data_IF_627271334339
#
_entry.id   IF_627271334339
#
_cell.length_a   1.000
_cell.length_b   1.000
_cell.length_c   1.000
_cell.angle_alpha   90.00
_cell.angle_beta   90.00
_cell.angle_gamma   90.00
#
_symmetry.space_group_name_H-M   'P 1'
#
loop_
_entity.id
_entity.type
_entity.pdbx_description
1 polymer ?
#
# COMPACT_ATOMS: atom_id res chain seq x y z
N UNK A 1 -0.79 31.53 72.67
CA UNK A 1 -0.83 31.82 71.54
C UNK A 1 -0.21 30.73 70.26
N UNK A 2 -1.22 30.37 69.68
CA UNK A 2 -1.03 29.02 68.25
C UNK A 2 -0.54 29.81 67.53
N UNK A 3 0.58 29.74 66.43
CA UNK A 3 0.93 30.49 65.35
C UNK A 3 0.09 29.41 64.46
N UNK A 4 -0.45 30.01 63.02
CA UNK A 4 -1.22 29.88 61.68
C UNK A 4 -0.61 29.41 61.41
N UNK A 5 -0.20 27.80 61.14
CA UNK A 5 0.77 27.27 59.70
C UNK A 5 -0.47 27.34 58.54
N UNK A 6 -0.04 28.39 57.44
CA UNK A 6 -0.65 28.67 56.33
C UNK A 6 -0.48 26.74 55.34
N UNK A 7 -1.68 26.02 55.16
CA UNK A 7 -1.79 25.04 54.44
C UNK A 7 -1.55 25.19 52.76
N UNK A 8 -0.91 25.46 52.10
CA UNK A 8 -0.30 25.64 51.12
C UNK A 8 -1.02 24.60 50.38
N UNK A 9 -2.40 24.47 49.91
CA UNK A 9 -2.45 22.94 49.09
C UNK A 9 -2.04 22.93 48.07
N UNK A 10 -0.84 22.61 47.72
CA UNK A 10 -0.42 22.30 45.75
C UNK A 10 -1.06 21.94 45.34
N UNK A 11 -2.23 21.80 44.42
CA UNK A 11 -3.02 21.39 43.11
C UNK A 11 -1.80 20.81 42.61
N UNK A 12 -1.78 20.11 42.71
CA UNK A 12 -0.60 18.84 41.38
C UNK A 12 -1.40 18.95 40.46
N UNK A 13 -1.61 19.32 39.15
CA UNK A 13 -2.00 19.23 37.80
C UNK A 13 -1.46 17.75 37.49
N UNK A 14 -2.24 16.72 37.61
CA UNK A 14 -2.09 15.62 36.73
C UNK A 14 -2.04 16.12 35.47
N UNK A 15 -0.52 15.73 34.94
CA UNK A 15 -0.41 15.50 33.71
C UNK A 15 -1.14 14.71 32.93
N UNK A 16 -2.14 14.65 32.88
CA UNK A 16 -3.06 13.14 32.19
C UNK A 16 -1.66 12.82 30.52
N UNK A 17 -1.60 11.33 30.68
CA UNK A 17 -0.80 10.27 30.01
C UNK A 17 -1.43 10.60 28.30
N UNK A 18 -0.48 10.71 27.66
CA UNK A 18 -0.89 10.18 25.77
C UNK A 18 -1.95 9.57 25.91
N UNK A 19 -1.85 8.21 26.33
CA UNK A 19 -2.94 7.21 26.30
C UNK A 19 -4.22 7.86 26.62
N UNK A 20 -4.49 8.44 27.39
CA UNK A 20 -5.82 8.17 28.65
C UNK A 20 -6.12 9.63 27.49
N UNK A 21 -5.97 10.97 27.23
CA UNK A 21 -5.58 12.02 26.32
C UNK A 21 -6.87 11.48 24.98
N UNK A 22 -5.82 10.48 24.21
CA UNK A 22 -6.03 9.91 23.20
C UNK A 22 -7.35 9.23 23.38
N UNK A 23 -7.70 8.28 24.20
CA UNK A 23 -8.96 7.45 24.24
C UNK A 23 -10.28 8.70 24.70
N UNK A 24 -10.06 9.38 24.92
CA UNK A 24 -10.84 10.80 25.67
C UNK A 24 -11.48 11.30 24.20
N UNK A 25 -10.20 11.92 23.23
CA UNK A 25 -10.47 12.18 21.86
C UNK A 25 -11.12 11.41 20.89
N UNK A 26 -10.86 10.07 21.33
CA UNK A 26 -11.23 8.89 20.56
C UNK A 26 -13.29 8.37 21.06
N UNK A 27 -13.37 8.32 22.16
CA UNK A 27 -14.65 8.24 22.58
C UNK A 27 -15.29 9.07 22.09
N UNK A 28 -15.12 10.67 21.54
CA UNK A 28 -15.90 11.48 21.68
C UNK A 28 -15.97 11.69 20.05
N UNK A 29 -15.07 11.65 19.16
CA UNK A 29 -14.78 11.04 17.74
C UNK A 29 -14.66 10.31 16.61
N UNK A 30 -15.16 8.73 17.90
CA UNK A 30 -15.49 7.85 16.63
C UNK A 30 -16.38 7.34 15.88
N UNK A 31 -17.64 8.09 16.30
CA UNK A 31 -18.78 7.81 15.55
C UNK A 31 -18.58 9.24 13.97
N UNK A 32 -18.03 10.42 14.17
CA UNK A 32 -17.63 11.24 13.53
C UNK A 32 -16.53 10.10 12.22
N UNK A 33 -15.70 9.86 12.72
CA UNK A 33 -14.23 8.89 11.81
C UNK A 33 -15.31 7.80 11.24
N UNK A 34 -16.19 7.21 11.67
CA UNK A 34 -17.16 6.04 10.93
C UNK A 34 -17.74 7.08 10.05
N UNK A 35 -18.08 8.17 10.10
CA UNK A 35 -19.47 8.75 8.80
C UNK A 35 -18.10 9.14 7.95
N UNK A 36 -16.98 9.34 8.07
CA UNK A 36 -15.97 9.92 7.43
C UNK A 36 -15.67 8.79 6.32
N UNK A 37 -15.03 7.48 7.08
CA UNK A 37 -15.09 5.94 5.80
C UNK A 37 -16.60 5.89 5.56
N UNK A 38 -17.34 5.90 5.75
CA UNK A 38 -19.01 5.73 5.02
C UNK A 38 -18.94 6.97 4.02
N UNK A 39 -18.36 8.08 4.44
CA UNK A 39 -18.44 8.99 3.22
C UNK A 39 -17.59 9.10 1.61
N UNK A 40 -16.55 8.66 2.13
CA UNK A 40 -15.45 8.03 1.42
C UNK A 40 -15.76 6.70 0.58
N UNK A 41 -16.46 5.95 1.15
CA UNK A 41 -17.30 4.64 0.56
C UNK A 41 -18.09 4.98 -0.05
N UNK A 42 -19.17 5.48 0.24
CA UNK A 42 -20.12 6.17 -0.72
C UNK A 42 -19.97 6.73 -1.99
N UNK A 43 -18.77 7.68 -1.92
CA UNK A 43 -18.38 8.00 -3.24
C UNK A 43 -16.83 8.09 -3.40
N UNK A 44 -16.78 6.69 -4.18
CA UNK A 44 -15.52 6.16 -4.40
C UNK A 44 -15.27 6.95 -5.63
N UNK A 45 -13.72 6.96 -5.84
CA UNK A 45 -13.42 7.39 -7.07
C UNK A 45 -12.17 6.90 -7.76
N UNK A 46 -12.21 6.51 -8.91
CA UNK A 46 -10.75 5.54 -9.64
C UNK A 46 -9.34 6.33 -9.15
N UNK A 47 -8.88 5.52 -9.43
CA UNK A 47 -7.18 6.10 -9.64
C UNK A 47 -6.99 7.11 -10.80
N UNK A 48 -6.50 7.78 -10.61
CA UNK A 48 -6.37 9.30 -11.32
C UNK A 48 -7.32 10.39 -11.37
N UNK A 49 -8.18 10.28 -10.46
CA UNK A 49 -9.69 10.83 -10.19
C UNK A 49 -10.27 11.24 -9.47
N UNK A 50 -9.62 10.72 -8.00
CA UNK A 50 -9.80 10.87 -6.57
C UNK A 50 -10.08 12.42 -6.33
N UNK A 51 -10.36 13.37 -6.95
CA UNK A 51 -10.43 14.75 -6.80
C UNK A 51 -11.39 15.52 -5.93
N UNK A 52 -12.60 14.46 -5.43
CA UNK A 52 -13.55 14.89 -4.35
C UNK A 52 -12.89 14.17 -2.97
N UNK A 53 -12.40 13.32 -3.04
CA UNK A 53 -11.82 12.18 -1.80
C UNK A 53 -10.82 13.47 -1.58
N UNK A 54 -10.11 13.76 -2.28
CA UNK A 54 -8.67 14.64 -1.98
C UNK A 54 -9.37 15.85 -1.60
N UNK A 55 -10.26 16.61 -1.81
CA UNK A 55 -10.20 18.10 -1.52
C UNK A 55 -11.74 17.78 -0.08
N UNK A 56 -12.46 16.66 0.00
CA UNK A 56 -12.79 16.07 1.17
C UNK A 56 -11.75 16.06 2.20
N UNK A 57 -10.52 15.23 1.99
CA UNK A 57 -9.34 15.15 3.18
C UNK A 57 -9.26 16.51 3.23
N UNK A 58 -8.37 17.36 2.54
CA UNK A 58 -8.17 18.80 2.80
C UNK A 58 -9.25 19.61 3.72
N UNK A 59 -10.05 19.38 3.21
CA UNK A 59 -11.40 20.23 3.84
C UNK A 59 -11.79 20.24 5.27
N UNK A 60 -11.20 18.78 5.56
CA UNK A 60 -11.73 18.28 7.16
C UNK A 60 -9.94 18.66 7.73
N UNK A 61 -9.15 18.40 7.18
CA UNK A 61 -7.58 19.32 7.76
C UNK A 61 -7.95 20.79 7.90
N UNK A 62 -8.54 21.43 6.87
CA UNK A 62 -8.56 22.99 7.13
C UNK A 62 -9.47 23.03 8.55
N UNK A 63 -10.71 22.48 8.32
CA UNK A 63 -11.86 22.37 9.57
C UNK A 63 -10.98 22.90 11.06
N UNK A 64 -9.86 21.80 10.50
CA UNK A 64 -8.69 21.53 12.11
C UNK A 64 -8.16 22.40 12.65
N UNK A 65 -7.79 23.81 11.28
CA UNK A 65 -6.59 24.95 11.38
C UNK A 65 -5.91 24.22 10.76
N UNK A 66 -5.70 23.26 10.57
CA UNK A 66 -4.41 22.77 9.45
C UNK A 66 -3.96 23.70 7.96
N UNK A 67 -3.09 23.39 7.29
CA UNK A 67 -2.46 24.09 6.20
C UNK A 67 -2.38 22.97 5.29
N UNK A 68 -3.41 22.03 4.29
CA UNK A 68 -3.31 21.25 3.58
C UNK A 68 -2.51 21.45 2.13
N UNK A 69 -1.87 21.06 1.19
CA UNK A 69 -1.62 21.75 0.30
C UNK A 69 -1.25 20.19 -0.91
N UNK A 70 -1.86 20.98 -1.96
CA UNK A 70 -1.71 19.98 -3.14
C UNK A 70 -0.72 19.26 -3.96
N UNK A 71 -0.28 18.33 -4.27
CA UNK A 71 0.51 17.84 -4.97
C UNK A 71 0.97 18.73 -6.40
N UNK A 72 0.90 19.14 -7.11
CA UNK A 72 1.09 19.72 -8.69
C UNK A 72 1.06 18.83 -9.74
N UNK A 73 0.01 19.28 -10.54
CA UNK A 73 -0.84 18.13 -10.93
C UNK A 73 -1.52 16.71 -10.80
N UNK A 74 -1.90 16.85 -9.64
CA UNK A 74 -2.55 15.32 -9.18
C UNK A 74 -2.99 15.70 -7.89
N UNK A 75 -3.98 14.50 -7.40
CA UNK A 75 -4.45 14.66 -6.24
C UNK A 75 -4.33 14.44 -5.26
N UNK A 76 -3.11 14.28 -4.74
CA UNK A 76 -2.40 13.87 -3.53
C UNK A 76 -2.16 15.01 -2.83
N UNK A 77 -3.02 14.80 -1.22
CA UNK A 77 -2.50 15.83 -0.24
C UNK A 77 -1.45 15.83 0.52
N UNK A 78 -0.80 16.65 1.49
CA UNK A 78 -0.29 16.82 2.07
C UNK A 78 -0.27 17.54 3.24
N UNK A 79 -0.53 17.65 4.95
CA UNK A 79 -0.35 18.73 5.74
C UNK A 79 0.47 18.28 7.07
N UNK A 80 1.11 19.11 7.34
CA UNK A 80 2.55 19.26 8.52
C UNK A 80 1.73 19.21 9.73
N UNK A 81 1.93 19.09 10.85
CA UNK A 81 1.41 19.28 12.33
C UNK A 81 2.43 19.48 12.91
N UNK A 82 2.80 20.29 13.82
CA UNK A 82 3.81 20.61 14.95
C UNK A 82 4.39 21.29 14.49
N UNK A 83 5.67 21.68 15.08
CA UNK A 83 6.51 22.50 15.03
C UNK A 83 7.03 22.49 13.46
N UNK A 84 7.14 23.81 12.85
CA UNK A 84 7.91 23.88 11.78
C UNK A 84 9.29 23.66 11.73
N UNK A 85 9.82 24.20 12.93
CA UNK A 85 11.43 24.41 12.92
C UNK A 85 11.92 22.95 13.71
N UNK A 86 10.90 21.88 13.39
CA UNK A 86 11.18 20.46 14.17
C UNK A 86 12.64 19.66 13.50
N UNK A 87 13.30 19.34 13.86
CA UNK A 87 14.51 18.39 13.33
C UNK A 87 13.92 17.38 12.58
N UNK A 88 13.09 16.83 13.28
CA UNK A 88 12.54 15.33 12.70
C UNK A 88 10.98 15.36 12.11
N UNK A 89 10.60 14.66 10.78
CA UNK A 89 9.41 14.61 10.80
C UNK A 89 9.07 13.02 10.08
N UNK A 90 7.82 12.89 10.62
CA UNK A 90 7.37 11.40 10.77
C UNK A 90 6.38 11.24 9.48
N UNK A 91 6.37 10.58 8.64
CA UNK A 91 5.29 10.82 8.09
C UNK A 91 4.40 9.81 7.94
N UNK A 92 2.94 9.80 8.02
CA UNK A 92 2.04 8.72 7.97
C UNK A 92 1.12 8.65 6.52
N UNK A 93 1.09 7.73 6.03
CA UNK A 93 1.01 7.63 4.31
C UNK A 93 -0.88 6.50 4.17
N UNK A 94 -2.06 7.53 3.83
CA UNK A 94 -3.12 6.46 3.29
C UNK A 94 -3.38 6.50 1.70
N UNK A 95 -3.18 5.31 1.31
CA UNK A 95 -3.96 5.82 -0.13
C UNK A 95 -5.67 5.99 -0.15
N UNK A 96 -5.66 6.87 -1.74
CA UNK A 96 -7.36 7.39 -1.83
C UNK A 96 -7.85 6.92 -2.62
N UNK A 97 -7.56 6.04 -3.56
CA UNK A 97 -8.61 5.33 -4.59
C UNK A 97 -9.21 4.05 -4.37
N UNK A 98 -9.62 3.89 -5.55
CA UNK A 98 -10.94 3.04 -5.37
C UNK A 98 -10.97 1.92 -6.78
N UNK A 99 -11.14 0.80 -6.86
CA UNK A 99 -11.26 0.17 -7.78
C UNK A 99 -12.78 -0.10 -8.62
N UNK A 100 -12.84 -0.51 -10.30
CA UNK A 100 -13.37 -0.79 -10.94
C UNK A 100 -14.29 -2.08 -10.98
N UNK A 101 -14.85 -2.03 -10.10
CA UNK A 101 -15.44 -3.26 -9.53
C UNK A 101 -16.82 -2.87 -8.67
N UNK A 102 -17.91 -3.32 -9.00
CA UNK A 102 -19.66 -3.12 -8.44
C UNK A 102 -19.42 -3.56 -6.93
N UNK A 103 -20.58 -2.74 -6.74
CA UNK A 103 -20.52 -2.92 -4.99
C UNK A 103 -21.90 -3.78 -4.65
N UNK A 104 -21.98 -5.14 -4.10
CA UNK A 104 -23.14 -5.80 -4.05
C UNK A 104 -23.93 -5.34 -2.93
N UNK A 105 -23.06 -4.85 -1.93
CA UNK A 105 -23.60 -5.09 -0.35
C UNK A 105 -25.11 -4.37 -0.04
N UNK A 106 -25.88 -4.72 0.54
CA UNK A 106 -26.96 -4.79 1.28
C UNK A 106 -26.93 -3.66 2.50
N UNK A 107 -26.12 -2.90 2.37
CA UNK A 107 -25.25 -1.70 3.32
C UNK A 107 -26.03 -0.28 3.17
N UNK A 108 -26.21 1.15 4.64
CA UNK A 108 -26.70 1.87 4.19
C UNK A 108 -25.50 2.94 3.58
N UNK A 109 -24.20 2.72 3.56
CA UNK A 109 -22.99 3.42 3.03
C UNK A 109 -22.60 2.89 1.44
N UNK A 110 -23.14 1.77 1.14
CA UNK A 110 -22.79 0.97 -0.21
C UNK A 110 -22.56 1.95 -0.97
N UNK A 111 -21.45 1.97 -2.00
CA UNK A 111 -21.30 2.96 -3.15
C UNK A 111 -22.57 3.66 -3.90
N UNK A 112 -22.29 4.75 -4.31
CA UNK A 112 -23.28 5.77 -4.57
C UNK A 112 -23.20 6.01 -6.62
N UNK A 113 -21.62 5.00 -6.93
CA UNK A 113 -20.95 5.64 -7.82
C UNK A 113 -21.36 3.98 -8.63
N UNK A 114 -21.97 3.41 -10.31
CA UNK A 114 -22.58 2.15 -10.64
C UNK A 114 -20.66 1.76 -11.17
N UNK A 115 -20.60 0.74 -10.60
CA UNK A 115 -19.46 0.16 -10.99
C UNK A 115 -17.88 0.20 -10.36
N UNK A 116 -17.52 0.74 -9.48
CA UNK A 116 -16.59 1.46 -8.18
C UNK A 116 -17.20 0.90 -7.25
N UNK A 117 -16.28 0.65 -6.09
CA UNK A 117 -16.20 0.37 -4.62
C UNK A 117 -14.38 0.48 -4.25
N UNK A 118 -14.57 0.74 -2.79
CA UNK A 118 -13.54 0.28 -2.31
C UNK A 118 -13.45 -0.92 -1.76
N UNK A 119 -12.62 -1.63 -2.55
CA UNK A 119 -12.74 -3.28 -2.09
C UNK A 119 -11.39 -3.41 -1.93
N UNK A 120 -10.50 -2.15 -1.66
CA UNK A 120 -9.26 -2.75 -0.84
C UNK A 120 -9.22 -1.95 0.22
N UNK A 121 -9.97 -0.97 0.93
CA UNK A 121 -9.74 -0.62 2.10
C UNK A 121 -8.89 0.54 2.23
N UNK A 122 -8.81 1.19 1.26
CA UNK A 122 -8.29 2.53 1.17
C UNK A 122 -9.60 3.68 1.63
N UNK A 123 -10.46 3.82 1.98
CA UNK A 123 -11.68 4.26 2.79
C UNK A 123 -10.97 4.38 4.34
N UNK A 124 -10.97 3.16 4.71
CA UNK A 124 -10.33 2.64 6.43
C UNK A 124 -8.60 3.57 6.56
N UNK A 125 -7.92 3.43 5.10
CA UNK A 125 -6.49 4.16 5.34
C UNK A 125 -6.64 5.44 5.53
N UNK A 126 -7.17 6.13 4.27
CA UNK A 126 -7.74 7.63 4.33
C UNK A 126 -8.44 7.75 5.59
N UNK A 127 -9.31 7.38 6.47
CA UNK A 127 -10.17 8.01 7.93
C UNK A 127 -8.81 7.75 9.02
N UNK A 128 -7.91 6.41 8.47
CA UNK A 128 -7.19 5.82 9.67
C UNK A 128 -6.20 7.23 9.96
N UNK A 129 -5.72 7.77 8.29
CA UNK A 129 -4.53 8.55 8.85
C UNK A 129 -5.57 10.25 9.18
N UNK A 130 -6.19 10.83 8.91
CA UNK A 130 -6.87 12.01 8.66
C UNK A 130 -7.16 11.92 10.18
N UNK A 131 -7.95 11.02 10.76
CA UNK A 131 -8.46 10.81 12.55
C UNK A 131 -7.19 10.71 13.40
N UNK A 132 -5.54 10.52 12.94
CA UNK A 132 -4.68 10.40 13.73
C UNK A 132 -4.20 11.89 13.58
N UNK A 133 -4.05 12.17 12.72
CA UNK A 133 -4.27 14.16 12.20
C UNK A 133 -4.52 14.65 12.95
N UNK A 134 -5.99 14.68 13.21
CA UNK A 134 -7.22 15.06 13.86
C UNK A 134 -6.77 15.13 15.52
N UNK A 135 -6.33 14.06 15.62
CA UNK A 135 -6.05 13.75 16.96
C UNK A 135 -4.79 14.49 17.16
N UNK A 136 -3.44 13.88 16.58
CA UNK A 136 -2.12 14.87 16.91
C UNK A 136 -2.24 15.97 16.96
N UNK A 137 -3.56 17.20 15.89
CA UNK A 137 -3.62 18.49 15.66
C UNK A 137 -3.96 18.88 17.20
N UNK A 138 -5.11 18.12 17.28
CA UNK A 138 -5.72 18.47 19.04
C UNK A 138 -4.21 18.75 20.37
N UNK A 139 -4.20 17.41 20.02
CA UNK A 139 -2.76 16.87 20.84
C UNK A 139 -1.51 18.34 21.45
N UNK A 140 -1.69 18.49 20.02
CA UNK A 140 -0.42 19.60 19.63
C UNK A 140 -1.10 21.09 20.13
N UNK A 141 -2.17 21.07 20.73
CA UNK A 141 -2.66 23.14 21.53
C UNK A 141 -2.47 22.82 22.96
N UNK A 142 -2.31 21.63 23.59
CA UNK A 142 -1.80 21.06 24.65
C UNK A 142 -0.69 21.05 24.62
N UNK A 143 0.00 20.35 24.02
CA UNK A 143 1.58 19.24 24.42
C UNK A 143 2.33 19.68 22.74
N UNK A 144 3.65 20.28 23.26
CA UNK A 144 4.23 19.98 22.06
C UNK A 144 5.02 18.68 21.72
N UNK A 145 4.43 18.37 20.16
CA UNK A 145 4.80 17.36 19.67
C UNK A 145 6.24 16.82 19.49
N UNK A 146 6.90 15.88 19.78
CA UNK A 146 8.70 15.73 19.74
C UNK A 146 8.48 15.32 18.44
N UNK A 147 8.13 15.77 17.52
CA UNK A 147 8.50 15.63 15.85
C UNK A 147 7.43 16.58 14.95
N UNK A 148 7.93 16.89 14.22
CA UNK A 148 6.77 17.29 12.85
C UNK A 148 5.94 15.75 12.05
N UNK A 149 4.71 15.88 12.18
CA UNK A 149 4.14 14.94 11.54
C UNK A 149 3.30 15.68 10.26
N UNK A 150 3.99 14.52 9.18
CA UNK A 150 3.44 14.87 7.79
C UNK A 150 2.72 13.64 7.75
N UNK A 151 1.00 14.10 7.01
CA UNK A 151 0.27 13.20 6.74
C UNK A 151 0.47 13.39 5.02
N UNK A 152 0.39 12.03 4.49
CA UNK A 152 0.34 11.79 3.11
C UNK A 152 -0.48 11.10 2.45
N UNK A 153 -1.54 11.83 1.72
CA UNK A 153 -2.63 11.13 1.23
C UNK A 153 -2.69 11.23 -0.46
N UNK A 154 -2.34 9.49 -0.70
CA UNK A 154 -1.46 9.28 -1.93
C UNK A 154 -2.87 8.90 -2.83
N UNK A 155 -2.65 9.28 -4.11
CA UNK A 155 -3.82 8.84 -5.39
C UNK A 155 -3.19 7.80 -6.01
N UNK A 156 -4.13 6.83 -6.74
CA UNK A 156 -3.47 6.23 -7.60
C UNK A 156 -2.86 5.21 -7.48
N UNK A 157 -2.57 3.88 -6.04
CA UNK A 157 -2.25 2.97 -5.71
C UNK A 157 -2.21 1.66 -6.67
N UNK A 158 -3.47 1.86 -7.15
CA UNK A 158 -4.24 0.29 -8.05
C UNK A 158 -3.87 0.36 -9.28
N UNK A 159 -3.12 1.35 -9.76
CA UNK A 159 -3.01 2.00 -11.13
C UNK A 159 -1.32 1.44 -11.05
N UNK A 160 -1.29 1.71 -12.79
CA UNK A 160 0.16 1.71 -13.41
C UNK A 160 0.52 2.97 -14.22
N UNK A 161 1.32 3.79 -14.44
CA UNK A 161 2.12 3.97 -13.50
C UNK A 161 1.23 4.63 -12.41
N UNK A 162 1.84 4.14 -10.77
CA UNK A 162 1.30 4.34 -9.54
C UNK A 162 1.46 5.96 -9.10
N UNK A 163 0.79 6.44 -8.01
CA UNK A 163 0.84 7.65 -7.49
C UNK A 163 2.13 8.39 -6.71
N UNK A 164 2.75 6.93 -6.08
CA UNK A 164 3.80 7.43 -4.93
C UNK A 164 5.03 7.91 -5.70
N UNK A 165 5.16 7.72 -6.51
CA UNK A 165 6.18 8.36 -7.43
C UNK A 165 6.12 9.98 -7.60
N UNK A 166 4.67 10.49 -8.24
CA UNK A 166 4.20 11.63 -8.35
C UNK A 166 4.53 12.50 -7.33
N UNK A 167 4.02 11.75 -5.73
CA UNK A 167 4.37 12.62 -4.62
C UNK A 167 5.89 12.81 -4.43
N UNK A 168 6.43 11.67 -4.40
CA UNK A 168 8.33 11.58 -4.25
C UNK A 168 8.50 13.14 -4.99
N UNK A 169 8.12 12.86 -6.27
CA UNK A 169 8.66 14.22 -7.37
C UNK A 169 8.05 15.38 -7.06
N UNK A 170 6.67 15.25 -5.91
CA UNK A 170 6.36 16.33 -5.58
C UNK A 170 6.52 17.16 -4.50
N UNK A 171 7.83 16.45 -3.63
CA UNK A 171 8.54 16.95 -2.02
C UNK A 171 7.91 16.11 -0.87
N UNK A 172 6.64 14.97 -1.29
CA UNK A 172 6.38 14.62 -0.09
C UNK A 172 6.62 14.10 1.07
N UNK A 173 8.32 13.62 0.47
CA UNK A 173 9.04 12.91 1.39
C UNK A 173 9.99 14.08 1.54
N UNK A 174 10.48 15.33 1.11
CA UNK A 174 11.52 16.03 2.03
C UNK A 174 11.62 16.11 2.94
N UNK A 175 13.17 16.06 3.71
CA UNK A 175 13.66 15.83 4.97
C UNK A 175 12.51 14.76 6.00
N UNK A 176 11.70 14.04 5.40
CA UNK A 176 10.77 12.81 5.72
C UNK A 176 12.17 11.69 6.70
N UNK A 177 11.71 11.78 8.37
CA UNK A 177 13.37 11.19 9.02
C UNK A 177 12.66 9.40 8.82
N UNK A 178 11.07 9.39 8.74
CA UNK A 178 10.49 8.06 8.91
C UNK A 178 9.29 7.71 8.41
N UNK A 179 8.99 6.64 7.54
CA UNK A 179 7.33 6.48 7.17
C UNK A 179 6.25 5.46 7.60
N UNK A 180 5.45 5.32 7.73
CA UNK A 180 4.54 4.43 8.09
C UNK A 180 3.25 4.39 7.32
N UNK A 181 2.68 3.29 7.12
CA UNK A 181 1.85 3.00 7.03
C UNK A 181 0.76 1.87 7.24
N UNK A 182 -0.52 1.74 7.33
CA UNK A 182 -1.48 0.61 7.32
C UNK A 182 -1.72 0.04 5.82
N UNK A 183 -1.98 -1.56 5.84
CA UNK A 183 -2.93 -2.35 4.70
C UNK A 183 -3.74 -2.69 5.27
N UNK A 184 -5.24 -3.05 4.82
CA UNK A 184 -6.26 -3.61 5.49
C UNK A 184 -6.22 -4.84 5.12
N UNK A 185 -6.31 -6.00 6.21
CA UNK A 185 -6.08 -7.53 6.13
C UNK A 185 -7.42 -8.16 6.60
N UNK A 186 -8.48 -8.46 5.86
CA UNK A 186 -9.65 -8.92 6.44
C UNK A 186 -9.62 -10.03 6.92
N UNK A 187 -8.51 -10.77 6.95
CA UNK A 187 -7.85 -12.60 7.75
C UNK A 187 -7.56 -12.15 8.85
N UNK A 188 -7.46 -10.94 9.18
CA UNK A 188 -6.68 -10.49 10.55
C UNK A 188 -8.06 -10.11 11.10
N UNK A 189 -9.07 -11.16 12.26
CA UNK A 189 -9.67 -10.10 13.45
C UNK A 189 -8.80 -8.70 13.87
N UNK A 190 -10.60 -7.89 13.48
CA UNK A 190 -10.44 -6.66 14.62
C UNK A 190 -9.73 -6.64 15.55
N UNK A 191 -8.89 -5.73 15.81
CA UNK A 191 -8.02 -5.14 17.12
C UNK A 191 -6.92 -5.83 17.16
N UNK A 192 -6.05 -6.22 15.92
CA UNK A 192 -5.14 -7.02 15.88
C UNK A 192 -4.68 -6.51 15.02
N UNK A 193 -2.89 -6.57 15.26
CA UNK A 193 -1.76 -5.68 14.12
C UNK A 193 -0.91 -6.62 13.67
N UNK A 194 -0.60 -6.79 12.03
CA UNK A 194 0.15 -7.84 11.87
C UNK A 194 1.55 -7.01 11.90
N UNK A 195 2.47 -7.21 11.88
CA UNK A 195 3.48 -7.07 11.16
C UNK A 195 4.82 -7.79 11.06
N UNK A 196 5.61 -7.30 10.54
CA UNK A 196 7.07 -7.76 9.59
C UNK A 196 7.90 -7.64 9.50
N UNK A 197 9.27 -7.64 9.77
CA UNK A 197 10.41 -7.22 9.42
C UNK A 197 11.00 -7.75 7.87
N UNK A 198 11.99 -6.98 7.15
CA UNK A 198 11.88 -7.72 5.56
C UNK A 198 10.74 -7.30 4.86
N UNK A 199 10.92 -8.30 3.95
CA UNK A 199 10.25 -8.37 2.55
C UNK A 199 8.09 -8.68 3.27
N UNK A 200 7.41 -7.71 2.83
CA UNK A 200 6.16 -7.59 3.23
C UNK A 200 5.51 -7.81 2.08
N UNK A 201 5.74 -7.78 1.07
CA UNK A 201 4.53 -7.86 -0.02
C UNK A 201 5.67 -8.03 -1.54
N UNK A 202 5.91 -8.63 -2.70
CA UNK A 202 6.50 -8.32 -3.49
C UNK A 202 6.34 -7.69 -4.59
N UNK A 203 7.23 -7.50 -5.55
CA UNK A 203 7.29 -6.64 -6.65
C UNK A 203 6.23 -7.10 -7.24
N UNK A 204 5.66 -6.64 -8.33
CA UNK A 204 4.80 -6.81 -9.08
C UNK A 204 5.02 -6.13 -10.93
N UNK A 205 5.63 -6.83 -11.62
CA UNK A 205 5.72 -6.14 -12.93
C UNK A 205 4.81 -7.45 -13.96
N UNK A 206 5.16 -6.83 -15.45
CA UNK A 206 3.94 -7.29 -16.69
C UNK A 206 5.10 -7.91 -17.55
N UNK A 207 4.90 -9.07 -18.12
CA UNK A 207 5.56 -9.24 -19.39
C UNK A 207 4.52 -9.54 -20.65
N UNK A 208 4.68 -9.21 -21.40
CA UNK A 208 3.98 -8.77 -23.26
C UNK A 208 4.93 -9.59 -24.22
N UNK A 209 4.96 -10.73 -24.45
CA UNK A 209 5.89 -11.44 -25.61
C UNK A 209 4.74 -11.45 -27.10
N UNK A 210 5.20 -11.09 -28.18
CA UNK A 210 4.75 -10.99 -29.03
C UNK A 210 6.07 -11.66 -30.38
N UNK A 211 5.59 -12.89 -30.74
CA UNK A 211 6.02 -13.66 -31.61
C UNK A 211 5.75 -13.69 -32.88
N UNK A 212 6.98 -13.10 -34.09
CA UNK A 212 6.29 -13.24 -35.54
C UNK A 212 7.45 -14.23 -36.03
N UNK A 213 6.47 -14.63 -37.08
CA UNK A 213 7.05 -15.32 -38.30
C UNK A 213 6.24 -15.65 -39.45
N UNK A 214 7.17 -16.74 -40.40
CA UNK A 214 6.50 -16.79 -41.49
C UNK A 214 5.29 -18.19 -41.28
N UNK A 215 3.82 -17.83 -41.22
CA UNK A 215 2.88 -19.24 -41.51
C UNK A 215 2.71 -19.68 -42.91
N UNK A 216 1.80 -20.38 -42.78
CA UNK A 216 1.39 -21.63 -43.94
C UNK A 216 0.87 -22.80 -43.46
N UNK A 217 0.82 -23.83 -44.37
CA UNK A 217 0.12 -24.57 -43.84
C UNK A 217 0.94 -25.99 -43.24
N UNK A 218 0.32 -26.98 -42.24
CA UNK A 218 0.64 -27.28 -41.38
C UNK A 218 1.72 -29.08 -41.66
N UNK A 219 1.07 -29.19 -43.18
CA UNK A 219 1.61 -30.37 -43.44
C UNK A 219 2.82 -30.04 -44.07
N UNK A 220 3.67 -28.84 -43.96
CA UNK A 220 4.77 -28.09 -44.91
C UNK A 220 5.78 -27.25 -43.80
N UNK A 221 5.87 -28.09 -42.24
CA UNK A 221 6.67 -27.05 -41.13
C UNK A 221 8.20 -26.63 -41.31
N UNK A 222 8.33 -27.33 -42.59
CA UNK A 222 10.02 -26.94 -43.30
C UNK A 222 10.13 -25.54 -43.96
N UNK A 223 8.37 -24.78 -43.88
CA UNK A 223 8.50 -23.48 -44.92
C UNK A 223 7.90 -22.86 -43.69
N UNK A 224 7.61 -22.66 -42.93
CA UNK A 224 7.24 -22.06 -42.03
C UNK A 224 8.53 -22.12 -40.56
N UNK A 225 7.85 -20.93 -39.43
CA UNK A 225 8.07 -21.10 -38.30
C UNK A 225 6.79 -21.39 -37.34
N UNK A 226 7.14 -22.72 -36.70
CA UNK A 226 5.69 -23.35 -35.63
C UNK A 226 5.64 -21.88 -34.50
N UNK A 227 4.82 -21.19 -34.66
CA UNK A 227 4.55 -19.96 -33.90
C UNK A 227 3.68 -20.83 -32.39
N UNK A 228 3.42 -21.43 -32.47
CA UNK A 228 2.23 -22.38 -31.44
C UNK A 228 3.71 -22.71 -30.69
N UNK A 229 4.25 -23.80 -31.78
CA UNK A 229 4.96 -24.65 -31.03
C UNK A 229 6.69 -23.42 -30.10
N UNK A 230 7.18 -22.50 -30.52
CA UNK A 230 7.69 -21.53 -30.00
C UNK A 230 7.13 -21.32 -28.93
N UNK A 231 5.98 -20.37 -28.75
CA UNK A 231 5.19 -20.16 -27.73
C UNK A 231 5.08 -20.89 -26.13
N UNK A 232 4.57 -22.02 -27.03
CA UNK A 232 5.06 -23.29 -25.70
C UNK A 232 6.00 -23.63 -25.45
N UNK A 233 7.27 -23.17 -25.76
CA UNK A 233 8.71 -23.45 -25.40
C UNK A 233 8.84 -22.48 -24.36
N UNK A 234 8.60 -21.10 -24.91
CA UNK A 234 8.41 -19.71 -23.74
C UNK A 234 7.42 -20.42 -22.54
N UNK A 235 6.32 -20.95 -22.37
CA UNK A 235 5.91 -21.39 -21.13
C UNK A 235 6.39 -22.39 -20.32
N UNK A 236 7.40 -23.19 -20.59
CA UNK A 236 7.54 -23.71 -20.18
C UNK A 236 9.01 -24.02 -19.70
N UNK A 237 9.80 -23.10 -20.79
CA UNK A 237 11.68 -23.03 -20.65
C UNK A 237 11.81 -21.79 -19.97
N UNK A 238 11.22 -20.52 -20.03
CA UNK A 238 11.60 -19.33 -19.71
C UNK A 238 11.92 -19.46 -18.12
N UNK A 239 10.23 -19.90 -17.02
CA UNK A 239 10.41 -19.94 -16.06
C UNK A 239 11.64 -21.12 -15.13
N UNK A 240 11.51 -22.44 -16.14
CA UNK A 240 13.02 -23.61 -15.33
C UNK A 240 13.87 -22.88 -15.53
N UNK A 241 14.80 -21.69 -16.83
CA UNK A 241 15.48 -21.35 -16.60
C UNK A 241 15.87 -20.31 -16.06
N UNK A 242 15.16 -19.46 -15.51
CA UNK A 242 14.90 -18.30 -14.68
C UNK A 242 15.38 -18.84 -13.42
N UNK A 243 14.85 -19.58 -13.18
CA UNK A 243 14.74 -20.39 -11.78
C UNK A 243 16.49 -21.43 -11.52
N UNK A 244 16.95 -21.16 -12.50
CA UNK A 244 18.64 -21.73 -12.91
C UNK A 244 19.48 -20.88 -12.66
N UNK A 245 19.09 -19.33 -12.73
CA UNK A 245 19.99 -18.35 -13.07
C UNK A 245 20.01 -17.74 -11.92
N UNK A 246 18.88 -17.43 -10.60
CA UNK A 246 18.95 -16.96 -9.38
C UNK A 246 18.97 -17.44 -8.23
N UNK A 247 19.44 -16.96 -7.41
CA UNK A 247 19.42 -17.39 -6.06
C UNK A 247 17.73 -17.61 -5.56
N UNK A 248 17.83 -19.21 -5.23
CA UNK A 248 16.59 -19.22 -4.96
C UNK A 248 15.71 -18.38 -3.40
N UNK A 249 16.69 -17.83 -2.73
CA UNK A 249 16.44 -16.77 -1.69
C UNK A 249 15.63 -15.69 -2.11
N UNK A 250 15.81 -15.40 -3.15
CA UNK A 250 15.66 -14.41 -4.10
C UNK A 250 13.58 -14.12 -4.44
N UNK A 251 13.20 -15.86 -4.46
CA UNK A 251 11.88 -15.89 -4.04
C UNK A 251 11.06 -15.25 -5.70
N UNK A 252 11.57 -15.68 -6.78
CA UNK A 252 11.17 -14.94 -8.20
C UNK A 252 10.04 -15.96 -8.80
N UNK A 253 8.81 -15.43 -9.31
CA UNK A 253 7.81 -16.49 -9.78
C UNK A 253 7.48 -15.86 -10.72
N UNK A 254 7.58 -16.42 -12.08
CA UNK A 254 7.51 -15.92 -13.51
C UNK A 254 6.08 -16.80 -13.77
N UNK A 255 5.39 -16.02 -14.39
CA UNK A 255 3.84 -16.47 -14.80
C UNK A 255 2.77 -16.39 -15.57
N UNK A 256 2.84 -17.28 -16.68
CA UNK A 256 2.36 -16.62 -17.70
C UNK A 256 0.62 -16.88 -17.41
N UNK A 257 -0.44 -15.95 -17.69
CA UNK A 257 -1.55 -16.03 -17.77
C UNK A 257 -2.19 -16.18 -18.54
N UNK A 258 -2.08 -15.70 -19.65
CA UNK A 258 -2.73 -15.68 -21.24
C UNK A 258 -1.41 -16.14 -22.69
N UNK A 259 -2.01 -16.83 -23.23
CA UNK A 259 -1.27 -17.41 -24.32
C UNK A 259 -2.75 -17.45 -25.66
N UNK A 260 -2.24 -16.59 -26.88
CA UNK A 260 -3.21 -15.87 -28.05
C UNK A 260 -2.32 -16.67 -29.50
N UNK A 261 -2.21 -17.32 -29.83
CA UNK A 261 -1.90 -17.76 -31.53
C UNK A 261 -3.01 -18.78 -32.24
N UNK A 262 -3.18 -17.99 -33.36
CA UNK A 262 -3.79 -18.88 -34.49
C UNK A 262 -5.13 -19.53 -33.93
N UNK A 263 -6.18 -19.77 -35.31
CA UNK A 263 -7.54 -20.18 -35.20
C UNK A 263 -7.72 -21.34 -36.08
N UNK A 264 -6.86 -21.78 -36.72
CA UNK A 264 -7.26 -23.18 -37.70
C UNK A 264 -6.26 -24.40 -37.66
N UNK A 265 -6.51 -25.34 -37.25
CA UNK A 265 -5.99 -26.22 -36.97
C UNK A 265 -5.06 -26.92 -38.21
N UNK A 266 -5.25 -26.56 -38.93
CA UNK A 266 -4.37 -26.83 -40.54
C UNK A 266 -3.15 -25.59 -40.77
N UNK A 267 -3.38 -24.38 -40.04
CA UNK A 267 -2.72 -23.27 -40.43
C UNK A 267 -1.80 -22.73 -39.36
N UNK A 268 -0.55 -22.77 -39.87
CA UNK A 268 0.54 -22.25 -38.73
C UNK A 268 0.70 -20.50 -38.49
N UNK A 269 0.07 -19.41 -37.67
CA UNK A 269 -0.37 -18.27 -37.76
C UNK A 269 0.96 -17.89 -37.42
N UNK A 270 1.20 -16.43 -38.34
CA UNK A 270 2.47 -15.59 -38.21
C UNK A 270 2.48 -14.84 -37.31
N UNK A 271 1.15 -14.29 -36.31
CA UNK A 271 1.95 -13.39 -35.10
C UNK A 271 1.39 -14.43 -33.77
N UNK A 272 1.37 -14.30 -32.87
CA UNK A 272 1.21 -15.11 -31.62
C UNK A 272 1.69 -14.31 -30.20
N UNK A 273 0.86 -14.32 -29.36
CA UNK A 273 1.41 -13.70 -28.04
C UNK A 273 1.09 -14.37 -26.87
N UNK A 274 2.07 -13.87 -25.68
CA UNK A 274 2.16 -14.24 -24.46
C UNK A 274 2.59 -13.64 -23.30
N UNK A 275 1.04 -13.58 -22.70
CA UNK A 275 1.47 -12.72 -21.39
C UNK A 275 1.66 -13.42 -19.65
N UNK A 276 2.30 -12.41 -19.11
CA UNK A 276 2.33 -12.87 -17.57
C UNK A 276 2.51 -12.22 -16.49
N UNK A 277 3.04 -12.59 -15.36
CA UNK A 277 3.58 -11.77 -14.43
C UNK A 277 4.27 -12.31 -13.97
N UNK A 278 5.41 -11.15 -13.43
CA UNK A 278 6.88 -11.43 -12.37
C UNK A 278 6.85 -10.79 -10.97
N UNK A 279 6.87 -11.71 -10.54
CA UNK A 279 7.07 -11.35 -8.51
C UNK A 279 8.03 -11.95 -8.05
N UNK A 280 8.44 -11.30 -7.07
CA UNK A 280 9.69 -10.96 -6.46
C UNK A 280 9.56 -10.23 -4.92
N UNK A 281 10.72 -10.55 -4.46
CA UNK A 281 10.99 -10.71 -2.68
C UNK A 281 11.83 -9.86 -2.41
N UNK A 282 13.01 -9.81 -3.53
CA UNK A 282 14.38 -9.34 -3.42
C UNK A 282 14.26 -7.88 -4.39
N UNK A 283 14.90 -6.81 -3.57
CA UNK A 283 14.85 -5.82 -4.17
C UNK A 283 16.17 -5.72 -5.40
N UNK A 284 17.02 -6.46 -5.12
CA UNK A 284 18.15 -6.80 -6.04
C UNK A 284 17.89 -7.14 -7.22
N UNK A 285 17.05 -8.17 -7.02
CA UNK A 285 16.71 -9.42 -8.27
C UNK A 285 15.86 -8.70 -9.12
N UNK A 286 14.74 -7.50 -8.36
CA UNK A 286 14.05 -6.70 -9.00
C UNK A 286 14.80 -6.14 -9.97
N UNK A 287 16.07 -5.67 -9.83
CA UNK A 287 16.76 -4.75 -10.96
C UNK A 287 17.35 -5.79 -11.87
N UNK A 288 17.48 -6.80 -11.87
CA UNK A 288 18.74 -7.63 -12.52
C UNK A 288 17.81 -8.57 -13.30
N UNK A 289 16.33 -8.69 -12.63
CA UNK A 289 15.74 -9.87 -13.52
C UNK A 289 15.45 -9.42 -14.89
N UNK A 290 14.44 -8.49 -14.92
CA UNK A 290 13.87 -7.72 -16.30
C UNK A 290 14.94 -8.18 -17.74
N UNK A 291 16.08 -7.73 -17.45
CA UNK A 291 17.41 -8.64 -18.89
C UNK A 291 17.76 -9.70 -18.57
N UNK A 292 17.50 -10.55 -17.71
CA UNK A 292 17.39 -11.94 -17.38
C UNK A 292 16.62 -12.15 -17.99
N UNK A 293 15.21 -12.07 -17.97
CA UNK A 293 14.15 -12.71 -18.64
C UNK A 293 13.82 -12.43 -20.18
N UNK A 294 14.78 -11.29 -20.46
CA UNK A 294 14.82 -10.98 -21.70
C UNK A 294 15.62 -12.20 -22.34
N UNK A 295 16.96 -11.73 -22.30
CA UNK A 295 18.38 -12.58 -22.63
C UNK A 295 17.48 -14.36 -22.66
N UNK A 296 16.90 -14.88 -21.69
CA UNK A 296 16.63 -15.74 -21.82
C UNK A 296 15.05 -16.09 -22.77
N UNK A 297 14.22 -15.41 -23.18
CA UNK A 297 13.33 -15.32 -23.84
C UNK A 297 14.08 -15.57 -25.84
N UNK A 298 14.92 -14.64 -25.63
CA UNK A 298 15.96 -14.63 -27.13
C UNK A 298 16.82 -15.76 -27.22
N UNK A 299 16.92 -16.43 -26.27
CA UNK A 299 17.50 -17.74 -26.15
C UNK A 299 16.95 -18.97 -26.66
N UNK A 300 15.37 -18.84 -25.84
CA UNK A 300 14.51 -20.10 -26.64
C UNK A 300 14.09 -20.01 -27.50
N UNK A 301 13.95 -18.16 -27.94
CA UNK A 301 13.61 -18.32 -29.61
C UNK A 301 13.91 -18.21 -30.58
N UNK A 302 15.63 -18.54 -30.58
CA UNK A 302 16.12 -17.76 -31.51
C UNK A 302 16.07 -19.19 -32.54
N UNK A 303 16.25 -20.53 -31.85
CA UNK A 303 16.54 -21.81 -32.67
C UNK A 303 14.95 -21.91 -32.99
N UNK A 304 14.23 -21.44 -32.82
CA UNK A 304 12.39 -21.71 -33.37
C UNK A 304 12.79 -20.69 -35.08
N UNK A 305 13.61 -19.97 -35.10
CA UNK A 305 13.75 -18.87 -36.26
C UNK A 305 12.13 -17.91 -36.36
N UNK A 306 11.38 -17.31 -34.92
CA UNK A 306 11.00 -16.71 -34.63
C UNK A 306 11.49 -15.40 -34.59
N UNK A 307 10.44 -14.43 -34.46
CA UNK A 307 11.21 -12.67 -34.23
C UNK A 307 10.11 -12.52 -33.07
N UNK A 308 10.91 -12.54 -31.57
CA UNK A 308 10.60 -11.78 -30.41
C UNK A 308 10.25 -10.80 -30.55
N UNK A 309 9.08 -9.84 -29.87
CA UNK A 309 8.97 -8.72 -29.10
C UNK A 309 8.75 -8.70 -27.95
N UNK A 310 9.86 -8.36 -26.86
CA UNK A 310 9.65 -8.34 -25.46
C UNK A 310 9.27 -7.51 -24.78
N UNK A 311 8.02 -6.99 -24.35
CA UNK A 311 7.68 -5.95 -23.48
C UNK A 311 7.40 -6.13 -21.95
N UNK A 312 8.67 -5.70 -21.35
CA UNK A 312 8.78 -6.32 -19.75
C UNK A 312 8.26 -4.81 -19.12
N UNK A 313 7.45 -4.86 -18.66
CA UNK A 313 6.76 -3.49 -17.89
C UNK A 313 6.37 -3.80 -16.81
N UNK A 314 7.60 -2.77 -15.77
CA UNK A 314 7.87 -2.62 -14.29
C UNK A 314 7.10 -1.69 -13.92
N UNK A 315 6.67 -2.43 -12.51
CA UNK A 315 5.26 -2.17 -12.14
C UNK A 315 5.93 -1.99 -10.92
N UNK A 316 5.65 -2.13 -9.38
CA UNK A 316 6.29 -1.70 -7.90
C UNK A 316 7.43 -2.58 -7.55
N UNK A 317 8.41 -1.90 -7.02
CA UNK A 317 9.31 -2.92 -6.05
C UNK A 317 8.69 -3.72 -5.12
N UNK A 318 9.35 -4.42 -4.07
CA UNK A 318 9.05 -5.34 -3.29
C UNK A 318 8.80 -4.07 -2.00
N UNK A 319 7.36 -4.39 -1.13
CA UNK A 319 7.63 -3.56 0.07
C UNK A 319 8.33 -4.45 1.19
N UNK A 320 9.54 -3.83 1.58
CA UNK A 320 10.79 -4.22 2.55
C UNK A 320 11.08 -3.41 3.50
N UNK A 321 10.25 -3.76 4.68
CA UNK A 321 9.97 -2.91 6.23
C UNK A 321 11.10 -2.92 6.56
N UNK A 322 11.86 -1.50 6.67
CA UNK A 322 13.45 -1.91 7.70
C UNK A 322 12.88 -1.80 9.05
N UNK A 323 13.73 -2.67 9.44
CA UNK A 323 13.81 -3.26 10.68
C UNK A 323 13.59 -2.67 12.04
N UNK A 324 14.32 -1.69 11.88
CA UNK A 324 14.02 -0.04 13.45
C UNK A 324 12.45 0.03 12.99
N UNK A 325 11.83 0.63 12.13
CA UNK A 325 10.64 0.83 12.14
C UNK A 325 9.85 0.28 12.60
N UNK A 326 9.83 -1.23 11.10
CA UNK A 326 8.87 -2.47 12.01
C UNK A 326 9.07 -2.70 13.60
N UNK A 327 10.28 -2.38 14.50
CA UNK A 327 9.63 -2.37 15.93
C UNK A 327 9.48 -1.68 16.58
N UNK A 328 9.76 -0.29 16.16
CA UNK A 328 8.92 0.60 16.24
C UNK A 328 7.65 0.41 16.08
N UNK A 329 6.90 0.57 15.13
CA UNK A 329 5.70 0.51 15.00
C UNK A 329 5.12 -0.74 15.72
N UNK A 330 5.64 -1.64 15.75
CA UNK A 330 5.15 -3.09 16.66
C UNK A 330 5.41 -2.30 18.09
N UNK A 331 6.22 -1.61 19.01
CA UNK A 331 6.50 -1.61 20.44
C UNK A 331 5.29 -0.52 20.32
N UNK A 332 4.82 0.29 19.63
CA UNK A 332 3.36 1.68 19.67
C UNK A 332 2.43 0.62 19.29
N UNK A 333 1.97 0.01 18.93
CA UNK A 333 1.02 -0.74 18.88
C UNK A 333 0.75 -1.82 19.89
N UNK A 334 1.81 -2.60 20.20
CA UNK A 334 1.81 -2.99 21.76
C UNK A 334 1.39 -1.88 23.10
N UNK A 335 1.77 -0.85 22.78
CA UNK A 335 1.35 0.20 24.05
C UNK A 335 -0.27 0.28 23.34
N UNK A 336 -0.41 0.81 22.68
CA UNK A 336 -1.82 1.33 21.96
C UNK A 336 -3.15 -0.12 22.37
N UNK A 337 -2.47 -1.17 21.79
CA UNK A 337 -3.80 -2.35 21.76
C UNK A 337 -3.72 -3.23 22.88
N UNK A 338 -1.96 -3.31 23.29
CA UNK A 338 -1.70 -4.41 24.44
C UNK A 338 -0.90 -5.76 23.25
N UNK A 339 0.21 -6.32 23.94
CA UNK A 339 1.03 -7.26 23.47
C UNK A 339 0.14 -8.11 22.79
N UNK A 340 -0.30 -8.97 23.69
CA UNK A 340 -1.00 -9.95 22.38
C UNK A 340 -2.23 -9.32 21.06
N UNK A 341 -1.86 -8.28 20.81
CA UNK A 341 -2.56 -8.30 19.53
C UNK A 341 -1.67 -7.69 18.51
N UNK A 342 -0.10 -7.71 18.94
CA UNK A 342 1.08 -7.64 17.44
C UNK A 342 1.18 -9.27 17.58
N UNK A 343 0.59 -9.15 15.93
CA UNK A 343 1.29 -10.37 15.49
C UNK A 343 2.36 -10.41 14.32
N UNK A 344 2.86 -11.94 14.07
CA UNK A 344 3.27 -11.82 12.54
C UNK A 344 2.78 -11.86 11.22
N UNK A 345 2.86 -11.47 10.95
CA UNK A 345 1.93 -11.58 9.34
C UNK A 345 2.80 -11.85 7.99
N UNK A 346 2.08 -12.68 7.30
CA UNK A 346 2.72 -13.75 6.35
C UNK A 346 3.26 -12.86 5.24
N UNK A 347 3.89 -13.13 3.80
CA UNK A 347 4.71 -12.17 2.78
C UNK A 347 3.02 -12.28 2.24
N UNK A 348 2.64 -11.09 1.32
CA UNK A 348 2.08 -11.23 0.42
C UNK A 348 2.81 -10.97 -1.20
N UNK A 349 2.16 -11.89 -1.80
CA UNK A 349 2.50 -11.93 -2.90
C UNK A 349 2.31 -10.98 -4.38
N UNK A 350 0.91 -10.02 -3.20
CA UNK A 350 0.69 -8.85 -4.21
C UNK A 350 1.51 -7.62 -4.34
N UNK A 351 1.35 -6.50 -5.32
CA UNK A 351 1.98 -5.34 -5.04
C UNK A 351 1.46 -4.14 -4.65
N UNK A 352 2.25 -3.07 -4.05
CA UNK A 352 1.94 -2.26 -3.03
C UNK A 352 2.95 -1.21 -3.41
N UNK A 353 2.41 0.02 -3.67
CA UNK A 353 3.63 1.10 -4.05
C UNK A 353 3.75 2.09 -3.10
N UNK A 354 3.74 1.63 -1.41
CA UNK A 354 4.11 2.68 -0.52
C UNK A 354 6.10 1.91 -1.10
N UNK A 355 6.40 0.73 -1.87
CA UNK A 355 7.61 0.34 -1.95
C UNK A 355 8.35 1.61 -2.42
N UNK A 356 8.17 2.47 -3.00
CA UNK A 356 8.30 3.43 -3.57
C UNK A 356 9.43 4.31 -2.32
N UNK A 357 8.34 4.88 -1.55
CA UNK A 357 9.17 5.71 -0.38
C UNK A 357 9.86 5.26 0.88
N UNK A 358 10.16 3.86 0.37
CA UNK A 358 11.10 3.10 1.14
C UNK A 358 12.62 3.16 0.73
N UNK A 359 12.36 3.47 -0.33
CA UNK A 359 13.83 4.47 -0.93
C UNK A 359 14.42 5.71 -0.74
N UNK A 360 13.15 6.31 -0.16
CA UNK A 360 13.64 7.98 -0.08
C UNK A 360 13.83 8.01 1.56
N UNK A 361 13.31 6.57 2.20
CA UNK A 361 13.14 7.42 3.43
C UNK A 361 12.94 5.98 4.81
N UNK A 362 13.63 5.51 5.97
CA UNK A 362 13.38 3.98 6.56
C UNK A 362 11.76 4.48 6.89
N UNK A 363 11.19 2.80 6.59
CA UNK A 363 9.71 3.19 7.00
C UNK A 363 9.30 1.76 7.55
N UNK A 364 8.06 1.83 7.71
CA UNK A 364 7.38 0.59 8.01
C UNK A 364 5.67 0.26 7.51
N UNK A 365 5.11 -0.83 6.69
CA UNK A 365 3.85 -0.64 7.10
C UNK A 365 3.43 -1.83 7.49
N UNK A 366 2.18 -1.90 8.09
CA UNK A 366 1.68 -3.19 9.16
C UNK A 366 0.42 -3.67 8.53
N UNK A 367 -0.05 -4.83 9.00
CA UNK A 367 -1.36 -4.99 8.62
C UNK A 367 -2.10 -4.40 9.65
N UNK A 368 -3.52 -3.66 8.91
CA UNK A 368 -4.85 -3.93 9.74
C UNK A 368 -5.72 -4.44 9.89
N UNK A 369 -5.99 -5.06 11.40
CA UNK A 369 -6.68 -6.49 10.90
C UNK A 369 -8.27 -5.51 11.00
N UNK A 370 -9.12 -6.07 9.98
CA UNK A 370 -10.39 -6.11 9.60
C UNK A 370 -11.71 -6.87 9.58
N UNK A 371 -11.01 -8.08 9.87
CA UNK A 371 -12.19 -9.05 10.08
C UNK A 371 -13.03 -9.39 10.67
N UNK A 372 -14.49 -9.55 10.45
CA UNK A 372 -15.58 -9.65 10.84
C UNK A 372 -15.36 -10.80 11.60
N UNK A 373 -15.75 -11.39 13.11
CA UNK A 373 -15.69 -12.86 13.18
C UNK A 373 -17.06 -13.62 12.49
N UNK A 374 -16.41 -14.44 11.86
CA UNK A 374 -17.24 -15.71 11.14
C UNK A 374 -17.46 -14.65 9.69
N UNK A 375 -16.82 -14.07 9.40
CA UNK A 375 -16.84 -13.85 8.22
C UNK A 375 -16.07 -14.15 7.36
N UNK A 376 -15.94 -14.84 6.26
CA UNK A 376 -14.43 -15.55 5.53
C UNK A 376 -14.32 -13.74 4.03
N UNK A 377 -13.73 -12.40 3.86
CA UNK A 377 -14.01 -11.84 3.18
C UNK A 377 -12.64 -11.71 2.58
N UNK A 378 -12.69 -11.02 1.18
CA UNK A 378 -11.50 -11.17 0.76
C UNK A 378 -11.05 -10.24 -0.06
N UNK A 379 -9.70 -8.72 -0.01
CA UNK A 379 -9.82 -7.99 -1.05
C UNK A 379 -10.02 -8.23 -2.83
N UNK A 380 -10.28 -6.98 -3.12
CA UNK A 380 -10.88 -7.02 -4.67
C UNK A 380 -11.74 -7.79 -5.07
N UNK A 381 -12.61 -7.67 -3.99
CA UNK A 381 -14.06 -8.08 -4.12
C UNK A 381 -14.98 -7.16 -3.57
N UNK A 382 -16.36 -7.02 -4.49
CA UNK A 382 -17.29 -6.14 -4.43
C UNK A 382 -17.91 -6.64 -3.04
N UNK A 383 -18.26 -7.79 -2.37
CA UNK A 383 -18.14 -7.88 -0.91
C UNK A 383 -17.75 -7.97 0.08
N UNK A 384 -16.19 -7.29 0.16
CA UNK A 384 -15.14 -6.44 0.96
C UNK A 384 -15.76 -5.20 1.88
N UNK A 385 -15.89 -5.45 3.05
CA UNK A 385 -16.83 -5.25 3.84
C UNK A 385 -15.67 -4.91 5.11
N UNK A 386 -15.46 -3.94 5.98
CA UNK A 386 -14.89 -3.95 7.47
C UNK A 386 -15.56 -4.23 8.36
N UNK A 387 -14.74 -4.42 9.67
CA UNK A 387 -15.22 -4.38 10.96
C UNK A 387 -14.65 -2.73 11.14
N UNK A 388 -15.64 -1.52 11.43
CA UNK A 388 -15.41 -0.16 11.38
C UNK A 388 -14.68 0.06 13.04
N UNK A 389 -14.69 -0.74 13.77
CA UNK A 389 -13.72 -0.33 15.10
C UNK A 389 -12.44 -0.30 14.57
N UNK A 390 -11.70 -1.25 13.75
CA UNK A 390 -10.72 -1.44 13.07
C UNK A 390 -10.46 0.34 13.17
N UNK A 391 -11.13 0.97 12.71
CA UNK A 391 -10.71 2.56 12.52
C UNK A 391 -10.14 2.99 14.08
N UNK A 392 -10.59 3.24 14.88
CA UNK A 392 -10.33 3.75 16.23
C UNK A 392 -8.86 2.96 16.29
N UNK A 393 -9.09 1.65 16.15
CA UNK A 393 -7.58 0.92 16.25
C UNK A 393 -6.61 1.40 15.57
N UNK A 394 -6.58 1.67 14.25
CA UNK A 394 -5.57 2.03 13.41
C UNK A 394 -4.74 3.34 13.96
N UNK A 395 -6.03 4.36 14.27
CA UNK A 395 -5.62 5.84 14.65
C UNK A 395 -5.05 5.76 15.66
N UNK A 396 -5.68 4.97 17.06
CA UNK A 396 -4.28 4.56 18.06
C UNK A 396 -2.86 4.55 18.04
N UNK A 397 -3.03 3.24 17.15
CA UNK A 397 -1.23 3.33 16.42
C UNK A 397 -0.64 4.04 16.05
N UNK A 398 -1.33 4.62 15.28
CA UNK A 398 -0.76 5.85 14.28
C UNK A 398 -0.14 6.70 14.74
N UNK A 399 -1.21 7.05 16.05
CA UNK A 399 -1.03 8.36 17.32
C UNK A 399 0.65 7.94 17.90
N UNK A 400 0.36 6.81 18.32
CA UNK A 400 1.48 6.23 19.32
C UNK A 400 3.08 6.39 18.32
N UNK A 401 2.78 5.76 17.13
CA UNK A 401 3.82 5.34 16.10
C UNK A 401 4.37 7.00 15.38
N UNK A 402 3.92 7.69 15.10
CA UNK A 402 4.12 9.04 15.17
C UNK A 402 5.29 9.71 16.82
N UNK A 403 4.27 9.57 17.41
CA UNK A 403 5.22 9.78 18.90
C UNK A 403 6.46 9.15 19.40
N UNK A 404 6.06 7.64 19.39
CA UNK A 404 7.57 6.76 19.31
C UNK A 404 8.65 7.28 18.58
N UNK A 405 8.02 7.49 16.87
CA UNK A 405 9.11 7.74 15.76
C UNK A 405 9.41 9.20 16.28
N UNK A 406 8.94 10.13 16.90
CA UNK A 406 9.53 11.47 17.33
C UNK A 406 10.87 11.50 18.12
N UNK A 407 10.86 10.46 19.08
CA UNK A 407 11.77 10.71 20.73
C UNK A 407 12.52 9.85 20.09
N UNK A 408 12.36 9.11 19.36
CA UNK A 408 13.53 7.88 19.03
C UNK A 408 14.92 8.97 18.44
N UNK A 409 16.00 8.63 18.75
CA UNK A 409 17.37 8.94 18.43
C UNK A 409 17.87 7.80 17.18
N UNK A 410 17.26 6.70 16.48
CA UNK A 410 17.44 5.69 15.90
C UNK A 410 17.22 6.68 14.41
N UNK A 411 16.56 7.64 13.64
CA UNK A 411 16.32 8.35 12.67
C UNK A 411 16.63 9.39 13.06
#
# INVERSE_FOLDING_TARGET
>A
MPSDRDNASLSTTQHETLPAVLDNWLGEHESELVKVRRHIHMNPELSRSEHKTAEFVATRLREAGLEPWFIPGDNGVVCDIGDPDAERIVALRADMDALPIDDPKDVPYKSTVPGVCHACGHDVHTTVVLGAGLALAELHKTSKLPCRVRLVFQPSEETFPSGAPDMIRAGALEDVSSIFAFHCDPRLPVGKVGVRSGPLTAASDALEVTLRGRGGHTSRPHLTTDLVHALSRLVVDVPALLDRRLDPRSSVALVFGAINSGSAANAIPQEGTIRGTVRMLDREAWKTVPDMVTQIIDDVVKPTGAKADVNYIRGVPPVINDRVATAMLAGAASAALGESQVVETPVSMGGEDFSWYLDEAPGAMARLGVGRPGESLDLHQGTFDVDEAAIRHGVRVMVHTAMAAGESAAF
#
